data_IF_128820332103
#
_entry.id   IF_128820332103
#
_cell.length_a   1.000
_cell.length_b   1.000
_cell.length_c   1.000
_cell.angle_alpha   90.00
_cell.angle_beta   90.00
_cell.angle_gamma   90.00
#
_symmetry.space_group_name_H-M   'P 1'
#
loop_
_entity.id
_entity.type
_entity.pdbx_description
1 polymer ?
#
# COMPACT_ATOMS: atom_id res chain seq x y z
N UNK A 1 -24.51 -8.77 -47.93
CA UNK A 1 -25.50 -7.98 -47.10
C UNK A 1 -25.11 -8.53 -45.60
N UNK A 2 -25.32 -9.72 -45.12
CA UNK A 2 -25.05 -10.53 -44.07
C UNK A 2 -23.67 -10.73 -43.80
N UNK A 3 -22.47 -10.44 -44.73
CA UNK A 3 -21.26 -10.98 -44.57
C UNK A 3 -20.54 -9.29 -44.40
N UNK A 4 -21.57 -8.39 -44.46
CA UNK A 4 -20.86 -6.97 -44.46
C UNK A 4 -21.03 -6.17 -42.95
N UNK A 5 -22.81 -6.72 -42.22
CA UNK A 5 -23.44 -6.91 -41.19
C UNK A 5 -21.95 -7.13 -39.84
N UNK A 6 -21.54 -8.78 -40.13
CA UNK A 6 -20.54 -9.14 -39.53
C UNK A 6 -19.23 -8.62 -39.25
N UNK A 7 -18.58 -8.31 -40.48
CA UNK A 7 -17.80 -7.50 -40.30
C UNK A 7 -17.36 -6.06 -39.60
N UNK A 8 -18.94 -5.21 -39.78
CA UNK A 8 -18.70 -3.89 -38.87
C UNK A 8 -18.87 -4.37 -37.35
N UNK A 9 -19.40 -5.47 -36.95
CA UNK A 9 -19.76 -5.94 -35.33
C UNK A 9 -18.28 -6.03 -34.80
N UNK A 10 -17.33 -6.85 -35.37
CA UNK A 10 -16.05 -6.88 -35.25
C UNK A 10 -15.60 -5.55 -34.69
N UNK A 11 -15.57 -4.18 -35.87
CA UNK A 11 -14.49 -3.47 -35.19
C UNK A 11 -14.82 -2.66 -34.56
N UNK A 12 -16.23 -2.82 -33.38
CA UNK A 12 -16.73 -1.74 -32.54
C UNK A 12 -16.57 -2.52 -31.39
N UNK A 13 -15.95 -3.90 -31.29
CA UNK A 13 -15.97 -4.38 -29.98
C UNK A 13 -14.09 -3.85 -29.80
N UNK A 14 -13.02 -3.32 -30.31
CA UNK A 14 -12.21 -3.02 -29.87
C UNK A 14 -11.79 -1.55 -29.93
N UNK A 15 -12.73 -0.61 -29.51
CA UNK A 15 -12.66 0.59 -29.37
C UNK A 15 -13.23 0.70 -27.50
N UNK A 16 -13.78 -0.29 -26.92
CA UNK A 16 -14.06 0.30 -25.44
C UNK A 16 -13.05 -0.37 -24.59
N UNK A 17 -12.17 -1.11 -24.66
CA UNK A 17 -10.52 -1.26 -23.97
C UNK A 17 -9.58 -0.64 -23.46
N UNK A 18 -9.97 0.83 -24.20
CA UNK A 18 -8.69 1.99 -23.28
C UNK A 18 -9.64 2.59 -21.93
N UNK A 19 -9.47 1.47 -20.54
CA UNK A 19 -9.18 1.81 -19.24
C UNK A 19 -8.16 3.14 -19.28
N UNK A 20 -8.91 4.14 -19.19
CA UNK A 20 -7.92 5.22 -19.02
C UNK A 20 -7.40 5.19 -17.17
N UNK A 21 -5.78 5.25 -17.23
CA UNK A 21 -5.63 5.06 -15.82
C UNK A 21 -5.52 6.21 -15.33
N UNK A 22 -6.66 7.28 -14.58
CA UNK A 22 -6.30 8.44 -14.44
C UNK A 22 -5.57 8.34 -12.92
N UNK A 23 -4.32 8.65 -13.27
CA UNK A 23 -3.20 9.18 -12.19
C UNK A 23 -4.23 10.27 -11.58
N UNK A 24 -4.64 10.10 -10.36
CA UNK A 24 -5.30 10.91 -9.77
C UNK A 24 -4.08 11.79 -9.18
N UNK A 25 -4.09 13.22 -9.27
CA UNK A 25 -3.01 14.09 -8.63
C UNK A 25 -3.44 14.40 -7.07
N UNK A 26 -4.43 14.08 -6.71
CA UNK A 26 -4.77 14.17 -4.73
C UNK A 26 -3.82 13.35 -4.26
N UNK A 27 -3.03 13.45 -3.05
CA UNK A 27 -2.24 12.91 -2.30
C UNK A 27 -3.19 11.88 -1.81
N UNK A 28 -2.98 10.79 -1.32
CA UNK A 28 -3.58 9.61 -0.42
C UNK A 28 -3.02 9.38 0.87
N UNK A 29 -3.06 9.46 1.69
CA UNK A 29 -2.69 9.48 2.90
C UNK A 29 -3.02 8.17 3.31
N UNK A 30 -2.23 7.53 4.02
CA UNK A 30 -2.66 6.50 5.66
C UNK A 30 -1.34 6.49 6.45
N UNK A 31 -2.49 6.55 8.03
CA UNK A 31 -1.55 6.70 9.09
C UNK A 31 -2.01 5.36 9.99
N UNK A 32 -0.44 4.55 10.40
CA UNK A 32 -0.30 3.82 11.00
C UNK A 32 -0.45 4.18 12.46
N UNK A 33 -0.84 3.34 13.33
CA UNK A 33 -0.21 3.58 15.15
C UNK A 33 0.78 2.42 15.39
N UNK A 34 1.78 2.76 16.16
CA UNK A 34 2.59 1.66 16.07
C UNK A 34 2.37 1.50 17.61
N UNK A 35 2.05 0.20 17.83
CA UNK A 35 1.68 0.12 19.18
C UNK A 35 3.21 -1.02 19.84
N UNK A 36 3.14 -1.17 21.33
CA UNK A 36 4.53 -1.69 22.10
C UNK A 36 4.29 -3.37 21.88
N UNK A 37 5.68 -4.07 21.51
CA UNK A 37 5.63 -5.63 21.62
C UNK A 37 6.69 -5.86 22.17
N UNK A 38 6.64 -7.03 22.81
CA UNK A 38 7.87 -7.43 23.47
C UNK A 38 8.00 -6.97 24.42
N UNK A 39 6.68 -6.35 25.29
CA UNK A 39 6.87 -5.43 26.94
C UNK A 39 8.10 -4.66 26.57
N UNK A 40 8.37 -3.88 25.23
CA UNK A 40 9.11 -2.63 24.79
C UNK A 40 7.99 -1.41 25.36
N UNK A 41 8.64 -0.25 25.24
CA UNK A 41 7.72 1.08 25.55
C UNK A 41 7.65 1.72 24.30
N UNK A 42 8.39 0.83 23.19
CA UNK A 42 8.81 1.88 21.74
C UNK A 42 7.23 2.00 21.00
N UNK A 43 6.35 3.08 20.87
CA UNK A 43 5.59 3.81 20.52
C UNK A 43 5.54 4.58 19.09
N UNK A 44 4.32 4.74 18.50
CA UNK A 44 4.47 6.13 17.63
C UNK A 44 3.69 5.93 16.58
N UNK A 45 3.67 6.76 15.30
CA UNK A 45 2.81 6.67 14.00
C UNK A 45 4.02 6.38 12.99
N UNK A 46 3.21 5.98 11.65
CA UNK A 46 3.88 5.63 10.39
C UNK A 46 2.77 5.98 9.53
N UNK A 47 3.08 7.46 8.69
CA UNK A 47 2.41 7.93 7.63
C UNK A 47 3.08 7.63 6.36
N UNK A 48 2.21 7.23 5.42
CA UNK A 48 2.78 6.82 4.30
C UNK A 48 1.81 8.29 3.51
N UNK A 49 2.75 8.50 2.47
CA UNK A 49 1.49 9.49 1.55
C UNK A 49 1.57 9.55 0.11
N UNK A 50 0.82 8.78 -0.69
CA UNK A 50 1.23 8.48 -2.11
C UNK A 50 0.85 9.85 -2.76
N UNK A 51 1.53 10.33 -3.86
CA UNK A 51 1.36 10.92 -4.44
C UNK A 51 2.15 11.22 -5.93
N UNK A 52 1.57 11.05 -7.07
CA UNK A 52 2.12 10.63 -8.40
C UNK A 52 2.84 9.48 -8.47
N UNK A 53 2.30 8.54 -7.62
CA UNK A 53 3.03 7.01 -8.18
C UNK A 53 4.75 7.12 -7.13
N UNK A 54 4.59 8.52 -6.34
CA UNK A 54 5.74 8.09 -5.45
C UNK A 54 5.21 8.21 -3.82
N UNK A 55 5.53 7.29 -2.84
CA UNK A 55 4.91 7.22 -1.41
C UNK A 55 6.14 7.64 -0.47
N UNK A 56 6.36 8.90 0.23
CA UNK A 56 7.14 9.30 1.43
C UNK A 56 6.54 8.67 2.50
N UNK A 57 7.35 7.75 3.08
CA UNK A 57 6.93 7.07 4.40
C UNK A 57 7.71 8.08 5.28
N UNK A 58 7.05 8.46 6.32
CA UNK A 58 7.62 8.90 7.60
C UNK A 58 6.91 8.61 9.06
N UNK A 59 8.18 7.88 9.74
CA UNK A 59 8.10 7.78 11.01
C UNK A 59 8.34 8.19 12.21
N UNK A 60 7.61 8.40 12.98
CA UNK A 60 8.13 9.69 14.86
C UNK A 60 7.90 8.18 15.56
N UNK A 61 9.03 8.01 16.08
CA UNK A 61 8.55 6.55 16.93
C UNK A 61 9.18 7.43 18.30
N UNK A 62 8.98 6.91 19.52
CA UNK A 62 9.84 6.82 20.64
C UNK A 62 9.73 5.89 21.32
N UNK A 63 10.77 5.89 22.69
CA UNK A 63 10.88 4.53 23.31
C UNK A 63 12.22 3.60 22.98
N UNK A 64 13.13 4.16 21.27
CA UNK A 64 13.91 3.48 20.98
C UNK A 64 15.22 3.49 21.86
N UNK A 65 15.78 2.65 21.86
CA UNK A 65 17.14 2.90 21.88
C UNK A 65 18.03 3.40 21.01
N UNK A 66 19.07 4.35 21.55
CA UNK A 66 20.14 5.10 20.34
C UNK A 66 20.48 4.05 19.92
N UNK A 67 20.84 3.96 18.47
CA UNK A 67 21.21 3.59 17.38
C UNK A 67 20.50 3.44 16.15
N UNK A 68 21.16 2.52 14.77
CA UNK A 68 20.22 2.01 13.82
C UNK A 68 19.12 0.93 14.02
N UNK A 69 18.02 0.83 13.67
CA UNK A 69 16.81 0.42 13.65
C UNK A 69 16.18 0.24 12.53
N UNK A 70 16.32 -1.27 11.76
CA UNK A 70 15.66 -1.83 10.72
C UNK A 70 14.21 -1.70 10.51
N UNK A 71 13.42 -1.12 9.57
CA UNK A 71 12.20 -0.75 9.47
C UNK A 71 11.56 -1.80 8.29
N UNK A 72 10.46 -2.68 8.52
CA UNK A 72 10.00 -3.44 7.31
C UNK A 72 8.50 -3.48 7.53
N UNK A 73 8.03 -3.53 5.92
CA UNK A 73 6.27 -4.13 5.99
C UNK A 73 6.54 -5.13 6.52
N UNK A 74 5.94 -6.25 6.78
CA UNK A 74 4.95 -7.40 6.74
C UNK A 74 4.61 -8.15 6.09
N UNK A 75 4.26 -9.37 5.90
CA UNK A 75 3.14 -9.83 4.91
C UNK A 75 2.05 -9.46 5.30
N UNK A 76 1.49 -9.72 6.86
CA UNK A 76 0.19 -9.82 7.27
C UNK A 76 -0.02 -8.46 8.09
N UNK A 77 -1.10 -7.80 8.43
CA UNK A 77 -1.54 -7.00 9.32
C UNK A 77 -2.22 -7.28 10.53
N UNK A 78 -1.34 -9.01 11.12
CA UNK A 78 -1.78 -9.25 12.30
C UNK A 78 -0.71 -8.89 13.48
N UNK A 79 -1.01 -8.23 14.47
CA UNK A 79 -0.06 -7.75 15.35
C UNK A 79 -0.36 -8.29 16.17
N UNK A 80 -1.25 -9.90 16.64
CA UNK A 80 -2.19 -9.86 17.98
C UNK A 80 -1.13 -10.76 18.42
N UNK A 81 0.17 -10.84 18.48
CA UNK A 81 1.35 -12.12 19.16
C UNK A 81 1.64 -11.06 20.07
N UNK A 82 2.06 -11.02 21.30
CA UNK A 82 2.59 -10.18 22.03
C UNK A 82 4.03 -9.79 21.84
N UNK A 83 4.84 -11.17 20.78
CA UNK A 83 6.20 -10.32 20.37
C UNK A 83 6.18 -9.60 18.78
N UNK A 84 4.55 -9.80 18.27
CA UNK A 84 4.74 -9.11 16.59
C UNK A 84 5.14 -10.63 16.00
N UNK A 85 5.12 -11.69 16.01
CA UNK A 85 5.43 -12.74 15.01
C UNK A 85 4.19 -12.92 14.37
N UNK A 86 3.06 -12.66 14.67
CA UNK A 86 1.96 -12.70 14.48
C UNK A 86 2.00 -12.05 12.53
N UNK A 87 3.21 -10.76 12.20
CA UNK A 87 3.31 -10.23 11.16
C UNK A 87 3.35 -10.98 10.10
N UNK A 88 3.76 -12.21 10.00
CA UNK A 88 4.62 -13.16 9.08
C UNK A 88 5.73 -12.87 8.65
N UNK A 89 6.06 -12.85 7.56
CA UNK A 89 7.43 -12.78 6.67
C UNK A 89 7.62 -10.98 6.51
N UNK A 90 8.69 -10.65 5.43
CA UNK A 90 8.71 -9.48 4.87
C UNK A 90 7.64 -9.81 3.57
N UNK A 91 7.34 -8.29 3.56
CA UNK A 91 6.73 -7.93 2.07
C UNK A 91 7.52 -8.04 1.00
#
# INVERSE_FOLDING_TARGET
MKKVILSFAIITALIIGCKTSTKSNDAKTLTVNLEPKSNSTVSGTATFTEKNGKVTFVAKVAGLEPGVHAIHIHEKSDCTAADGSSAGGHW
#
